data_IF_914961290502
#
_entry.id   IF_914961290502
#
_cell.length_a   1.000
_cell.length_b   1.000
_cell.length_c   1.000
_cell.angle_alpha   90.00
_cell.angle_beta   90.00
_cell.angle_gamma   90.00
#
_symmetry.space_group_name_H-M   'P 1'
#
loop_
_entity.id
_entity.type
_entity.pdbx_description
1 polymer ?
#
# COMPACT_ATOMS: atom_id res chain seq x y z
N UNK A 1 -34.96 -5.46 -22.65
CA UNK A 1 -34.36 -4.36 -22.54
C UNK A 1 -32.92 -4.54 -22.13
N UNK A 2 -31.54 -4.12 -22.66
CA UNK A 2 -30.46 -4.43 -22.70
C UNK A 2 -29.77 -3.03 -22.51
N UNK A 3 -29.54 -2.80 -20.96
CA UNK A 3 -28.64 -2.04 -20.40
C UNK A 3 -27.80 -1.84 -20.93
N UNK A 4 -27.45 -1.21 -21.81
CA UNK A 4 -25.76 -0.97 -21.95
C UNK A 4 -25.28 0.12 -20.54
N UNK A 5 -24.00 -0.47 -20.61
CA UNK A 5 -23.06 0.23 -18.90
C UNK A 5 -22.38 1.03 -19.77
N UNK A 6 -22.64 2.42 -19.53
CA UNK A 6 -22.00 3.69 -20.02
C UNK A 6 -20.16 3.61 -19.26
N UNK A 7 -19.43 3.73 -20.31
CA UNK A 7 -17.81 3.43 -20.26
C UNK A 7 -17.60 5.18 -19.50
N UNK A 8 -17.76 5.29 -18.64
CA UNK A 8 -16.70 6.69 -17.62
C UNK A 8 -15.54 5.99 -18.14
N UNK A 9 -14.91 7.06 -19.40
CA UNK A 9 -13.57 7.34 -19.95
C UNK A 9 -13.85 8.61 -18.66
N UNK A 10 -12.73 8.69 -18.06
CA UNK A 10 -12.51 9.49 -17.07
C UNK A 10 -10.89 10.09 -17.38
N UNK A 11 -10.72 10.63 -18.33
CA UNK A 11 -9.63 10.94 -18.38
C UNK A 11 -9.56 12.34 -17.92
N UNK A 12 -8.78 11.93 -16.23
CA UNK A 12 -8.20 13.12 -15.86
C UNK A 12 -7.31 13.66 -16.22
N UNK A 13 -7.43 14.98 -16.65
CA UNK A 13 -6.60 15.99 -17.08
C UNK A 13 -5.75 15.81 -16.01
N UNK A 14 -4.45 15.90 -16.64
CA UNK A 14 -2.82 16.01 -15.92
C UNK A 14 -3.23 17.42 -15.45
N UNK A 15 -3.35 17.72 -14.10
CA UNK A 15 -3.26 19.50 -13.71
C UNK A 15 -1.79 19.21 -13.82
N UNK A 16 -1.58 20.34 -14.57
CA UNK A 16 -0.20 21.16 -14.59
C UNK A 16 0.75 21.26 -13.49
N UNK A 17 1.54 20.20 -12.56
CA UNK A 17 2.09 20.41 -11.28
C UNK A 17 2.96 22.10 -11.37
N UNK A 18 2.14 23.07 -10.48
CA UNK A 18 3.04 23.80 -10.14
C UNK A 18 3.73 23.32 -8.89
N UNK A 19 4.61 23.06 -8.66
CA UNK A 19 5.11 22.41 -7.90
C UNK A 19 6.82 22.13 -7.67
N UNK A 20 7.22 22.06 -6.84
CA UNK A 20 8.75 21.16 -6.99
C UNK A 20 8.92 20.15 -6.83
N UNK A 21 8.22 18.88 -8.09
CA UNK A 21 7.95 18.10 -8.54
C UNK A 21 9.48 17.31 -8.62
N UNK A 22 9.60 16.09 -8.53
CA UNK A 22 10.92 15.36 -8.94
C UNK A 22 10.26 15.24 -11.05
N UNK A 23 11.56 15.63 -11.66
CA UNK A 23 11.29 14.75 -12.78
C UNK A 23 11.28 13.60 -13.06
N UNK A 24 10.12 12.68 -14.09
CA UNK A 24 9.89 11.68 -14.42
C UNK A 24 11.30 10.67 -14.20
N UNK A 25 11.89 11.03 -15.01
CA UNK A 25 13.28 10.54 -15.32
C UNK A 25 14.08 10.25 -13.99
N UNK A 26 14.09 11.33 -12.71
CA UNK A 26 14.90 11.00 -11.92
C UNK A 26 14.46 10.84 -10.36
N UNK A 27 12.77 9.87 -10.66
CA UNK A 27 12.00 9.70 -10.07
C UNK A 27 12.38 8.19 -9.55
N UNK A 28 12.58 8.09 -8.42
CA UNK A 28 12.89 6.39 -7.48
C UNK A 28 11.88 6.22 -6.70
N UNK A 29 11.31 5.46 -6.79
CA UNK A 29 10.36 4.68 -6.01
C UNK A 29 10.81 3.41 -5.07
N UNK A 30 10.39 3.45 -3.54
CA UNK A 30 11.07 2.17 -2.83
C UNK A 30 9.81 1.55 -1.83
N UNK A 31 9.82 0.11 -1.95
CA UNK A 31 8.66 -0.29 -1.58
C UNK A 31 9.44 -1.26 -0.04
N UNK A 32 8.77 -1.52 0.56
CA UNK A 32 9.21 -2.31 1.62
C UNK A 32 7.98 -3.18 2.24
N UNK A 33 8.31 -4.42 2.22
CA UNK A 33 7.15 -5.81 1.91
C UNK A 33 7.75 -6.60 3.07
N UNK A 34 6.52 -7.04 3.84
CA UNK A 34 6.87 -7.93 5.03
C UNK A 34 7.05 -9.59 4.50
N UNK A 35 6.18 -9.52 3.36
CA UNK A 35 6.58 -11.02 2.76
C UNK A 35 7.16 -10.49 1.15
N UNK A 36 7.30 -11.59 0.50
CA UNK A 36 7.19 -11.44 -0.89
C UNK A 36 5.71 -12.00 -2.38
N UNK A 37 6.03 -11.80 -3.39
CA UNK A 37 4.81 -12.33 -4.17
C UNK A 37 4.36 -13.88 -4.18
N UNK A 38 5.24 -14.37 -3.75
CA UNK A 38 4.75 -15.87 -3.46
C UNK A 38 4.13 -16.57 -2.76
N UNK A 39 3.47 -14.97 -1.86
CA UNK A 39 2.26 -15.03 -0.46
C UNK A 39 1.20 -15.40 -1.54
N UNK A 40 1.15 -15.24 -2.76
CA UNK A 40 0.09 -15.33 -3.82
C UNK A 40 -1.03 -14.16 -2.97
N UNK A 41 -1.02 -13.54 -2.19
CA UNK A 41 -1.97 -12.66 -1.32
C UNK A 41 -1.37 -11.11 -0.79
N UNK A 42 -1.19 -10.87 -0.13
CA UNK A 42 -0.91 -9.54 0.56
C UNK A 42 0.19 -8.85 -0.39
N UNK A 43 1.29 -9.27 -0.05
CA UNK A 43 2.38 -8.83 -1.07
C UNK A 43 2.57 -9.18 -2.52
N UNK A 44 1.80 -10.31 -3.04
CA UNK A 44 1.64 -10.35 -4.13
C UNK A 44 0.92 -9.08 -5.11
N UNK A 45 -0.75 -8.75 -4.30
CA UNK A 45 -1.35 -7.77 -4.60
C UNK A 45 -0.68 -6.30 -4.58
N UNK A 46 0.37 -6.30 -3.71
CA UNK A 46 1.06 -4.60 -3.75
C UNK A 46 2.35 -4.91 -4.48
N UNK A 47 2.73 -5.66 -5.07
CA UNK A 47 4.04 -6.04 -5.76
C UNK A 47 2.59 -5.85 -7.86
N UNK A 48 1.64 -6.16 -7.78
CA UNK A 48 0.87 -6.03 -8.62
C UNK A 48 0.69 -5.05 -8.96
N UNK A 49 0.24 -4.18 -7.77
CA UNK A 49 -0.06 -2.76 -7.53
C UNK A 49 1.13 -1.89 -8.35
N UNK A 50 2.64 -2.49 -8.03
CA UNK A 50 3.86 -1.57 -8.34
C UNK A 50 3.79 -1.71 -9.97
N UNK A 51 4.14 -3.11 -10.45
CA UNK A 51 3.77 -2.77 -11.30
C UNK A 51 2.74 -2.39 -12.78
N UNK A 52 1.93 -2.58 -12.42
CA UNK A 52 0.63 -1.24 -12.76
C UNK A 52 1.04 0.00 -12.56
N UNK A 53 1.34 0.65 -11.59
CA UNK A 53 1.82 1.87 -11.58
C UNK A 53 2.97 2.37 -12.19
N UNK A 54 4.21 1.32 -12.36
CA UNK A 54 5.19 1.53 -13.13
C UNK A 54 5.25 1.86 -14.89
N UNK A 55 4.37 0.67 -15.48
CA UNK A 55 3.34 0.57 -16.53
C UNK A 55 3.04 2.19 -16.80
N UNK A 56 1.99 2.29 -15.90
CA UNK A 56 1.09 3.58 -16.41
C UNK A 56 1.79 4.91 -16.69
N UNK A 57 2.76 4.73 -15.38
CA UNK A 57 4.11 5.96 -15.65
C UNK A 57 4.94 5.89 -16.92
N UNK A 58 5.48 4.73 -17.18
CA UNK A 58 6.58 4.74 -17.97
C UNK A 58 8.07 4.87 -17.16
N UNK A 59 7.84 3.94 -15.81
CA UNK A 59 8.61 3.87 -15.17
C UNK A 59 9.91 2.67 -15.40
N UNK A 60 11.32 2.88 -15.55
CA UNK A 60 11.83 1.44 -16.02
C UNK A 60 12.31 1.02 -13.99
N UNK A 61 12.82 -0.64 -14.78
CA UNK A 61 12.79 -1.33 -13.37
C UNK A 61 14.17 -0.82 -12.66
N UNK A 62 14.74 -0.14 -12.57
CA UNK A 62 15.74 1.12 -11.75
C UNK A 62 15.25 1.65 -11.32
N UNK A 63 14.07 2.19 -11.49
CA UNK A 63 13.30 3.18 -10.97
C UNK A 63 12.70 3.00 -9.40
N UNK A 64 12.18 1.38 -9.77
CA UNK A 64 11.61 0.75 -8.83
C UNK A 64 12.26 -0.12 -7.92
N UNK A 65 12.67 0.29 -6.28
CA UNK A 65 12.97 -0.81 -5.27
C UNK A 65 12.44 -1.38 -4.52
N UNK A 66 12.41 -3.07 -4.45
CA UNK A 66 11.73 -3.70 -3.48
C UNK A 66 12.63 -4.30 -2.45
N UNK A 67 12.35 -4.21 -1.17
CA UNK A 67 12.89 -4.68 -0.08
C UNK A 67 11.51 -5.88 0.21
N UNK A 68 11.89 -7.28 -0.12
CA UNK A 68 11.00 -8.21 0.63
C UNK A 68 11.23 -8.73 1.40
N UNK A 69 10.39 -9.71 2.24
CA UNK A 69 10.55 -10.45 3.46
C UNK A 69 11.22 -9.64 5.00
N UNK A 70 10.74 -8.39 4.94
CA UNK A 70 11.24 -7.55 5.87
C UNK A 70 10.64 -7.62 7.06
N UNK A 71 10.91 -8.29 8.53
CA UNK A 71 10.15 -8.22 9.36
C UNK A 71 9.49 -7.53 9.87
N UNK A 72 8.62 -6.88 10.92
CA UNK A 72 7.93 -5.64 11.46
C UNK A 72 8.92 -5.54 12.60
N UNK A 73 10.06 -5.31 12.67
CA UNK A 73 11.08 -5.18 13.44
C UNK A 73 12.18 -3.77 13.15
N UNK A 74 13.16 -3.62 13.92
CA UNK A 74 14.43 -2.84 13.33
C UNK A 74 14.90 -3.17 12.26
N UNK A 75 15.01 -4.28 11.55
CA UNK A 75 15.11 -4.30 10.28
C UNK A 75 14.19 -3.33 9.22
N UNK A 76 12.87 -3.07 9.15
CA UNK A 76 11.83 -2.37 8.41
C UNK A 76 13.16 -0.97 8.73
N UNK A 77 13.31 -0.24 10.17
CA UNK A 77 14.28 1.11 9.80
C UNK A 77 15.33 0.90 8.79
N UNK A 78 15.69 -0.20 8.68
CA UNK A 78 17.27 -0.44 7.94
C UNK A 78 16.74 -0.62 6.50
N UNK A 79 15.77 -1.14 6.26
CA UNK A 79 15.26 -0.95 5.08
C UNK A 79 14.84 0.05 4.58
N UNK A 80 14.04 0.92 5.37
CA UNK A 80 13.89 2.12 4.79
C UNK A 80 14.60 3.26 4.61
N UNK A 81 15.91 3.20 6.05
CA UNK A 81 17.03 4.22 5.53
C UNK A 81 17.86 3.80 4.03
N UNK A 82 17.88 2.09 3.90
CA UNK A 82 18.54 2.14 2.48
C UNK A 82 17.80 2.34 1.63
N UNK A 83 17.06 2.26 1.39
CA UNK A 83 16.04 3.09 0.14
C UNK A 83 15.98 4.62 0.45
N UNK A 84 16.21 5.13 1.80
CA UNK A 84 16.96 6.65 1.09
C UNK A 84 18.12 6.71 1.01
N UNK A 85 19.24 6.34 1.17
CA UNK A 85 20.15 6.30 0.25
C UNK A 85 20.37 5.60 -0.70
N UNK A 86 19.39 4.70 -1.27
CA UNK A 86 19.56 4.41 -2.87
C UNK A 86 18.87 5.65 -3.61
N UNK A 87 18.42 6.87 -2.93
CA UNK A 87 17.66 7.71 -3.04
C UNK A 87 16.23 7.99 -3.91
N UNK A 88 15.71 7.09 -3.28
CA UNK A 88 14.19 7.29 -3.46
C UNK A 88 13.35 8.48 -3.10
N UNK A 89 12.55 9.36 -4.04
CA UNK A 89 12.23 10.23 -3.12
C UNK A 89 10.62 9.87 -2.36
N UNK A 90 9.96 8.74 -3.11
CA UNK A 90 8.86 8.28 -2.49
C UNK A 90 9.16 6.90 -1.77
N UNK A 91 8.95 6.68 -0.44
CA UNK A 91 8.88 5.00 0.13
C UNK A 91 7.64 4.55 0.37
N UNK A 92 7.13 3.43 -0.27
CA UNK A 92 5.78 2.85 0.58
C UNK A 92 6.13 1.66 1.62
N UNK A 93 5.54 1.86 2.72
CA UNK A 93 5.71 0.57 3.59
C UNK A 93 4.41 0.01 3.73
N UNK A 94 4.36 -1.23 3.41
CA UNK A 94 3.07 -2.05 3.00
C UNK A 94 2.20 -2.67 4.58
N UNK A 95 3.36 -2.61 5.21
CA UNK A 95 2.77 -3.51 6.85
C UNK A 95 2.38 -2.04 7.75
N UNK A 96 1.29 -2.76 8.73
CA UNK A 96 0.37 -2.43 9.74
C UNK A 96 2.17 -1.76 10.99
N UNK A 97 2.31 -2.73 11.26
CA UNK A 97 3.58 -2.62 12.49
C UNK A 97 4.82 -2.07 11.66
N UNK A 98 4.89 -1.31 10.49
CA UNK A 98 5.99 -0.94 9.66
C UNK A 98 5.66 0.78 10.08
N UNK A 99 4.55 1.18 11.03
CA UNK A 99 4.38 2.50 11.17
C UNK A 99 5.06 2.96 12.39
N UNK A 100 5.77 2.69 13.35
CA UNK A 100 6.58 3.68 13.92
C UNK A 100 7.86 4.02 13.55
N UNK A 101 8.51 2.92 12.60
CA UNK A 101 9.79 2.84 11.84
C UNK A 101 9.64 3.72 10.88
N UNK A 102 8.52 3.94 10.14
CA UNK A 102 8.43 4.96 9.17
C UNK A 102 8.24 6.51 9.79
N UNK A 103 7.48 6.54 11.16
CA UNK A 103 7.64 7.67 11.50
C UNK A 103 9.12 8.45 12.19
N UNK A 104 10.17 7.66 12.62
CA UNK A 104 11.09 7.40 12.98
C UNK A 104 12.27 7.88 11.72
N UNK A 105 12.56 7.44 10.98
CA UNK A 105 12.83 7.75 9.36
C UNK A 105 12.64 8.61 9.07
N UNK A 106 11.42 8.91 8.65
CA UNK A 106 10.70 10.40 7.69
C UNK A 106 11.20 11.29 8.40
N UNK A 107 11.36 11.21 10.04
CA UNK A 107 12.37 13.09 11.08
C UNK A 107 13.14 12.94 10.40
N UNK A 108 14.06 12.02 10.04
CA UNK A 108 15.49 12.22 9.56
C UNK A 108 15.34 12.58 8.03
N UNK A 109 14.85 12.65 7.48
CA UNK A 109 14.90 12.38 6.12
C UNK A 109 13.50 13.63 5.55
N UNK A 110 13.24 14.61 5.45
CA UNK A 110 12.17 15.67 5.71
C UNK A 110 11.65 15.69 4.44
N UNK A 111 12.83 15.41 2.77
CA UNK A 111 12.54 15.75 1.59
C UNK A 111 11.89 14.50 0.75
N UNK A 112 11.92 13.47 1.65
CA UNK A 112 11.71 12.09 1.32
C UNK A 112 9.80 11.90 1.58
N UNK A 113 9.01 11.63 0.61
CA UNK A 113 7.58 10.78 0.99
C UNK A 113 7.66 9.72 1.67
N UNK A 114 6.77 9.23 2.70
CA UNK A 114 6.59 8.31 3.21
C UNK A 114 4.95 7.72 3.06
N UNK A 115 4.95 6.52 2.07
CA UNK A 115 3.35 6.30 2.71
C UNK A 115 3.35 5.09 3.24
N UNK A 116 2.49 4.69 4.22
CA UNK A 116 2.13 3.87 4.88
C UNK A 116 0.85 3.44 4.86
N UNK A 117 1.06 2.05 4.62
CA UNK A 117 -0.37 1.15 4.25
C UNK A 117 -0.67 0.92 6.03
N UNK A 118 -2.39 1.11 6.02
CA UNK A 118 -2.98 0.29 7.37
C UNK A 118 -2.88 1.36 8.36
N UNK A 119 -1.65 2.21 8.50
CA UNK A 119 -1.43 2.79 9.53
C UNK A 119 -2.83 4.08 9.81
N UNK A 120 -2.48 4.47 11.18
CA UNK A 120 -3.60 5.97 11.10
C UNK A 120 -2.20 7.35 12.09
N UNK A 121 -1.19 6.91 11.91
CA UNK A 121 -0.20 8.08 13.08
C UNK A 121 0.01 9.14 11.86
N UNK A 122 -0.66 9.00 10.83
CA UNK A 122 0.35 10.41 9.91
C UNK A 122 -0.35 11.84 9.81
N UNK A 123 -2.02 11.82 11.07
CA UNK A 123 -2.51 12.71 11.56
C UNK A 123 -2.15 13.38 12.82
N UNK A 124 -1.48 12.87 13.44
CA UNK A 124 -0.81 12.81 14.57
C UNK A 124 0.86 13.30 15.03
N UNK A 125 1.64 12.14 14.09
CA UNK A 125 3.11 12.52 13.93
C UNK A 125 3.56 13.90 14.20
N UNK A 126 2.98 14.76 13.51
CA UNK A 126 3.53 15.82 13.84
C UNK A 126 4.22 15.95 12.28
N UNK A 127 4.76 15.61 11.30
CA UNK A 127 5.80 15.08 10.32
C UNK A 127 4.81 15.33 8.72
N UNK A 128 4.96 15.97 7.91
CA UNK A 128 4.09 16.81 6.71
C UNK A 128 4.68 15.39 5.85
N UNK A 129 5.86 14.72 5.57
CA UNK A 129 5.93 13.82 4.94
C UNK A 129 5.60 12.29 5.11
N UNK A 130 4.82 12.51 6.18
CA UNK A 130 4.31 10.90 6.32
C UNK A 130 2.66 11.02 5.80
N UNK A 131 2.42 9.94 5.13
CA UNK A 131 0.64 9.88 4.86
C UNK A 131 0.78 8.05 4.91
N UNK A 132 -0.71 8.17 5.45
CA UNK A 132 -1.45 7.14 5.90
C UNK A 132 -2.33 6.70 4.41
N UNK A 133 -2.33 5.81 3.87
CA UNK A 133 -3.51 4.78 3.10
C UNK A 133 -3.59 3.88 3.27
N UNK A 134 -4.94 3.26 2.94
CA UNK A 134 -5.86 1.70 2.72
C UNK A 134 -7.21 1.66 2.08
N UNK A 135 -7.29 0.23 1.48
CA UNK A 135 -8.76 0.37 0.57
C UNK A 135 -9.85 0.28 1.79
N UNK A 136 -10.60 0.33 1.19
CA UNK A 136 -12.05 -0.05 1.88
C UNK A 136 -12.23 -1.55 1.65
N UNK A 137 -11.20 -2.25 2.35
CA UNK A 137 -11.29 -3.80 2.13
C UNK A 137 -12.69 -4.32 2.49
N UNK A 138 -13.21 -3.67 4.04
CA UNK A 138 -14.18 -4.77 4.95
C UNK A 138 -15.71 -4.61 3.47
N UNK A 139 -15.69 -3.84 2.56
CA UNK A 139 -16.48 -4.49 1.36
C UNK A 139 -16.19 -5.19 0.28
N UNK A 140 -14.93 -5.71 0.19
CA UNK A 140 -14.55 -6.63 -0.41
C UNK A 140 -15.04 -8.50 0.41
N UNK A 141 -14.77 -8.07 1.86
CA UNK A 141 -15.14 -9.25 3.00
C UNK A 141 -16.13 -9.14 2.82
N UNK A 142 -17.10 -8.33 2.98
CA UNK A 142 -18.38 -8.32 3.05
C UNK A 142 -18.95 -9.09 1.67
N UNK A 143 -18.79 -8.58 0.54
CA UNK A 143 -19.19 -9.84 -0.63
C UNK A 143 -18.58 -11.60 -0.17
N UNK A 144 -17.50 -11.13 -0.08
CA UNK A 144 -17.01 -12.47 0.44
C UNK A 144 -17.63 -13.85 1.65
N UNK A 145 -18.15 -12.82 2.29
CA UNK A 145 -19.63 -13.17 3.23
C UNK A 145 -20.95 -13.68 2.47
N UNK A 146 -21.28 -12.98 1.95
CA UNK A 146 -22.38 -13.47 0.85
C UNK A 146 -22.01 -14.64 0.01
N UNK A 147 -20.89 -14.56 -0.51
CA UNK A 147 -20.71 -15.73 -1.12
C UNK A 147 -20.60 -17.09 -0.36
N UNK A 148 -19.89 -17.20 0.62
CA UNK A 148 -19.72 -18.33 1.77
C UNK A 148 -21.11 -18.58 2.17
N UNK A 149 -22.03 -17.88 2.29
CA UNK A 149 -23.60 -17.51 3.15
C UNK A 149 -24.43 -18.77 1.99
N UNK A 150 -24.22 -18.30 0.94
CA UNK A 150 -24.85 -18.66 -0.33
C UNK A 150 -24.37 -20.47 -0.83
N UNK A 151 -23.07 -20.62 -0.20
CA UNK A 151 -22.53 -21.40 -0.48
C UNK A 151 -22.57 -22.76 0.28
N UNK A 152 -22.69 -22.44 1.91
CA UNK A 152 -22.62 -23.15 2.91
C UNK A 152 -23.75 -24.57 2.68
N UNK A 153 -23.18 -25.26 2.86
CA UNK A 153 -24.51 -26.24 3.13
C UNK A 153 -24.88 -26.41 4.75
N UNK A 154 -24.15 -26.06 5.29
CA UNK A 154 -24.53 -26.54 7.17
C UNK A 154 -24.67 -25.59 8.26
N UNK A 155 -24.94 -24.00 7.48
CA UNK A 155 -25.23 -23.00 7.71
C UNK A 155 -24.37 -22.41 8.64
N UNK A 156 -22.91 -23.27 8.89
CA UNK A 156 -21.90 -22.83 9.53
C UNK A 156 -20.50 -22.10 8.70
N UNK A 157 -20.29 -21.33 9.15
CA UNK A 157 -19.17 -20.49 8.61
C UNK A 157 -17.86 -20.06 9.42
N UNK A 158 -16.71 -20.63 9.35
CA UNK A 158 -15.41 -20.24 9.89
C UNK A 158 -14.33 -18.72 8.98
N UNK A 159 -14.03 -18.32 10.39
CA UNK A 159 -13.43 -17.14 9.50
C UNK A 159 -11.95 -17.12 10.20
N UNK A 160 -10.62 -17.21 9.57
CA UNK A 160 -9.17 -17.43 10.26
C UNK A 160 -9.18 -16.01 10.00
N UNK A 161 -8.62 -14.84 11.09
CA UNK A 161 -8.19 -13.55 10.64
C UNK A 161 -6.48 -14.26 10.87
N UNK A 162 -5.83 -12.93 10.05
CA UNK A 162 -4.30 -12.93 10.40
C UNK A 162 -3.89 -12.14 11.88
N UNK A 163 -4.25 -11.34 12.14
CA UNK A 163 -4.24 -10.43 13.40
C UNK A 163 -5.06 -9.70 13.90
N UNK A 164 -5.14 -8.85 15.48
CA UNK A 164 -6.20 -8.44 15.65
C UNK A 164 -5.57 -7.15 15.51
N UNK A 165 -6.05 -6.35 14.28
CA UNK A 165 -5.53 -5.06 13.84
C UNK A 165 -7.25 -4.68 13.43
N UNK A 166 -7.35 -3.55 13.54
CA UNK A 166 -8.76 -2.60 13.42
C UNK A 166 -9.37 -2.89 11.92
N UNK A 167 -8.74 -2.98 10.72
CA UNK A 167 -8.70 -3.65 9.59
C UNK A 167 -9.49 -4.82 8.99
N UNK A 168 -8.79 -5.73 10.38
CA UNK A 168 -9.12 -7.18 10.18
C UNK A 168 -10.18 -7.31 10.99
N UNK A 169 -10.71 -6.58 11.91
CA UNK A 169 -11.72 -6.77 12.97
C UNK A 169 -12.88 -6.33 12.31
N UNK A 170 -12.91 -5.18 11.42
CA UNK A 170 -13.84 -4.59 10.75
C UNK A 170 -14.19 -5.17 9.52
N UNK A 171 -13.03 -6.17 8.99
CA UNK A 171 -13.83 -6.65 7.75
C UNK A 171 -14.38 -8.45 8.55
N UNK A 172 -13.93 -8.98 9.85
CA UNK A 172 -15.01 -9.73 10.09
C UNK A 172 -16.46 -9.50 10.48
N UNK A 173 -16.60 -7.91 10.95
CA UNK A 173 -17.63 -7.63 11.25
C UNK A 173 -18.73 -6.94 10.41
N UNK A 174 -18.17 -6.62 9.25
CA UNK A 174 -19.11 -6.59 7.59
C UNK A 174 -19.68 -7.50 7.66
#
# INVERSE_FOLDING_TARGET
DTTTAADADTTAAAAEATGNGVAKEDLKVGFVHVSDPSDMGYTYNHDRGTNDMAERLGLSSDQIINKYNTPESAECETALRELAEEGCQIIFATSFGFEDYVIKVAADYPDIQFCHATGYKAATCGLSNVHNYFGEIYQARYLSGIAAGLKTETNKLGYVAAVSYAEVTSGYDA
#
